data_IF_787314040239
#
_entry.id   IF_787314040239
#
_cell.length_a   1.000
_cell.length_b   1.000
_cell.length_c   1.000
_cell.angle_alpha   90.00
_cell.angle_beta   90.00
_cell.angle_gamma   90.00
#
_symmetry.space_group_name_H-M   'P 1'
#
loop_
_entity.id
_entity.type
_entity.pdbx_description
1 polymer ?
#
# COMPACT_ATOMS: atom_id res chain seq x y z
N UNK A 1 5.74 -29.12 -12.23
CA UNK A 1 6.05 -27.94 -10.69
C UNK A 1 5.65 -26.72 -11.33
N UNK A 2 6.69 -26.94 -12.20
CA UNK A 2 6.96 -25.39 -12.84
C UNK A 2 5.77 -24.06 -13.52
N UNK A 3 4.57 -24.52 -13.79
CA UNK A 3 3.47 -23.81 -14.23
C UNK A 3 2.63 -23.27 -13.29
N UNK A 4 2.37 -23.94 -11.64
CA UNK A 4 2.45 -23.30 -10.65
C UNK A 4 3.28 -22.47 -9.63
N UNK A 5 4.45 -22.51 -9.32
CA UNK A 5 5.31 -21.73 -9.27
C UNK A 5 4.97 -20.37 -9.72
N UNK A 6 5.03 -20.29 -11.18
CA UNK A 6 4.91 -19.09 -12.45
C UNK A 6 3.29 -18.38 -12.07
N UNK A 7 2.27 -19.21 -11.54
CA UNK A 7 1.09 -19.05 -11.37
C UNK A 7 1.00 -18.01 -9.76
N UNK A 8 1.52 -18.89 -8.88
CA UNK A 8 1.62 -18.11 -7.63
C UNK A 8 2.64 -16.80 -7.87
N UNK A 9 3.67 -16.68 -8.00
CA UNK A 9 4.32 -15.62 -8.31
C UNK A 9 3.45 -14.64 -8.82
N UNK A 10 2.64 -14.75 -10.01
CA UNK A 10 1.40 -13.75 -10.51
C UNK A 10 0.76 -13.36 -9.37
N UNK A 11 0.18 -14.28 -8.92
CA UNK A 11 -0.91 -13.55 -7.36
C UNK A 11 -0.18 -13.16 -7.06
N UNK A 12 1.23 -13.28 -6.44
CA UNK A 12 1.68 -12.30 -5.33
C UNK A 12 1.84 -10.76 -5.95
N UNK A 13 2.45 -10.66 -7.31
CA UNK A 13 2.34 -9.41 -8.07
C UNK A 13 1.12 -8.96 -7.70
N UNK A 14 -0.15 -9.94 -8.20
CA UNK A 14 -1.06 -8.53 -8.17
C UNK A 14 -1.43 -8.57 -6.92
N UNK A 15 -1.38 -8.65 -5.95
CA UNK A 15 -1.51 -8.21 -4.48
C UNK A 15 -0.37 -7.11 -4.25
N UNK A 16 0.90 -6.87 -4.69
CA UNK A 16 1.45 -5.91 -4.94
C UNK A 16 1.04 -4.20 -5.28
N UNK A 17 0.36 -4.72 -6.67
CA UNK A 17 -0.43 -3.88 -7.59
C UNK A 17 -1.37 -3.38 -6.80
N UNK A 18 -2.45 -4.17 -6.74
CA UNK A 18 -3.72 -3.63 -5.62
C UNK A 18 -3.20 -3.03 -4.54
N UNK A 19 -2.18 -3.69 -3.64
CA UNK A 19 -2.21 -3.00 -2.75
C UNK A 19 -1.42 -1.29 -3.05
N UNK A 20 -0.65 -0.90 -3.73
CA UNK A 20 0.00 0.44 -4.23
C UNK A 20 -1.52 0.97 -4.99
N UNK A 21 -1.72 0.59 -6.09
CA UNK A 21 -3.14 0.97 -6.10
C UNK A 21 -3.96 1.51 -5.22
N UNK A 22 -4.10 1.31 -4.05
CA UNK A 22 -5.43 1.28 -3.12
C UNK A 22 -4.44 2.71 -2.58
N UNK A 23 -3.00 2.85 -2.25
CA UNK A 23 -2.45 3.39 -1.73
C UNK A 23 -2.11 4.78 -2.64
N UNK A 24 -2.20 4.68 -3.55
CA UNK A 24 -2.24 5.96 -4.67
C UNK A 24 -3.34 6.20 -4.77
N UNK A 25 -4.89 6.15 -4.82
CA UNK A 25 -6.16 6.46 -4.44
C UNK A 25 -6.22 6.80 -3.01
N UNK A 26 -5.94 6.16 -2.34
CA UNK A 26 -6.43 6.62 -0.59
C UNK A 26 -5.05 8.06 -0.74
N UNK A 27 -3.91 7.97 -0.95
CA UNK A 27 -3.31 9.53 -0.85
C UNK A 27 -3.73 10.66 -2.00
N UNK A 28 -4.80 10.17 -3.12
CA UNK A 28 -5.28 11.02 -3.60
C UNK A 28 -6.70 11.79 -3.09
N UNK A 29 -7.65 10.47 -2.08
CA UNK A 29 -8.79 11.36 -1.59
C UNK A 29 -8.23 12.03 -0.43
N UNK A 30 -7.08 11.99 0.22
CA UNK A 30 -6.33 12.93 1.16
C UNK A 30 -6.38 14.02 0.75
N UNK A 31 -5.63 14.20 -0.24
CA UNK A 31 -4.75 15.66 -1.11
C UNK A 31 -6.24 16.04 -1.28
N UNK A 32 -7.41 15.24 -2.36
CA UNK A 32 -8.62 16.40 -2.31
C UNK A 32 -9.46 17.15 -1.32
N UNK A 33 -9.47 15.96 0.08
CA UNK A 33 -9.59 16.78 1.32
C UNK A 33 -8.71 17.46 2.00
N UNK A 34 -7.91 17.67 1.62
CA UNK A 34 -6.88 18.58 2.03
C UNK A 34 -7.61 19.79 1.90
N UNK A 35 -8.19 20.56 2.81
CA UNK A 35 -8.32 22.41 2.88
C UNK A 35 -6.95 22.83 3.56
N UNK A 36 -5.88 23.60 3.28
CA UNK A 36 -5.03 24.27 3.66
C UNK A 36 -5.67 24.98 4.29
N UNK A 37 -5.10 25.07 5.89
CA UNK A 37 -5.59 26.21 7.23
C UNK A 37 -4.73 27.38 6.78
N UNK A 38 -4.53 27.47 5.54
CA UNK A 38 -4.14 28.92 5.61
C UNK A 38 -4.80 29.71 4.88
N UNK A 39 -5.77 29.43 4.80
CA UNK A 39 -7.45 30.40 4.54
C UNK A 39 -7.58 30.98 5.68
N UNK A 40 -8.18 30.27 7.14
CA UNK A 40 -8.62 30.42 8.14
C UNK A 40 -7.42 31.04 8.80
N UNK A 41 -6.38 30.78 8.87
CA UNK A 41 -5.03 31.06 9.98
C UNK A 41 -5.02 32.43 9.50
N UNK A 42 -5.24 33.39 9.02
CA UNK A 42 -4.75 34.81 8.39
C UNK A 42 -5.33 35.38 9.81
N UNK A 43 -6.58 34.75 10.34
CA UNK A 43 -7.50 35.82 11.47
C UNK A 43 -6.60 35.27 13.08
N UNK A 44 -5.90 34.13 12.83
CA UNK A 44 -5.44 33.69 14.74
C UNK A 44 -4.05 33.44 14.58
N UNK A 45 -3.14 34.23 14.38
CA UNK A 45 -1.51 34.64 15.65
C UNK A 45 -0.72 32.68 15.15
N UNK A 46 0.20 32.84 14.67
CA UNK A 46 1.32 32.41 14.78
C UNK A 46 1.62 30.79 15.58
N UNK A 47 0.61 30.36 15.13
CA UNK A 47 0.67 28.32 15.19
C UNK A 47 0.94 27.71 14.04
N UNK A 48 2.30 26.93 14.10
CA UNK A 48 2.05 25.87 13.89
C UNK A 48 2.71 25.80 11.77
N UNK A 49 3.83 26.49 11.47
CA UNK A 49 4.51 25.81 10.23
C UNK A 49 4.12 23.61 10.06
N UNK A 50 2.74 23.28 10.59
CA UNK A 50 3.35 22.33 9.82
C UNK A 50 2.98 21.79 8.22
N UNK A 51 4.18 22.19 7.70
CA UNK A 51 4.03 21.64 6.08
C UNK A 51 3.30 20.19 6.46
N UNK A 52 1.97 19.97 5.87
CA UNK A 52 1.44 18.65 6.03
C UNK A 52 2.51 17.69 4.87
N UNK A 53 3.59 16.91 5.50
CA UNK A 53 4.32 16.17 4.89
C UNK A 53 3.28 14.99 4.08
N UNK A 54 2.93 15.39 2.82
CA UNK A 54 2.47 14.09 1.75
C UNK A 54 3.71 13.31 1.52
N UNK A 55 3.48 11.99 2.29
CA UNK A 55 4.66 11.07 1.98
C UNK A 55 5.37 11.12 3.13
N UNK A 56 5.32 9.51 3.99
CA UNK A 56 6.03 9.69 5.31
C UNK A 56 7.33 9.51 4.29
N UNK A 57 8.21 9.28 5.15
CA UNK A 57 9.40 9.18 4.81
C UNK A 57 9.72 7.64 5.34
N UNK A 58 9.54 6.90 5.34
CA UNK A 58 8.79 5.63 5.27
C UNK A 58 10.44 5.31 4.76
N UNK A 59 11.64 4.70 5.64
CA UNK A 59 12.92 4.43 5.51
C UNK A 59 12.97 3.57 4.84
N UNK A 60 13.96 3.60 3.65
CA UNK A 60 14.02 2.94 2.77
C UNK A 60 14.23 0.82 3.28
N UNK A 61 14.48 0.50 4.42
CA UNK A 61 14.38 -0.53 4.80
C UNK A 61 13.12 -1.12 4.97
N UNK A 62 11.78 -0.03 5.05
CA UNK A 62 10.50 -0.53 5.69
C UNK A 62 10.13 -1.01 3.86
N UNK A 63 10.18 -0.20 2.93
CA UNK A 63 9.63 -0.41 1.50
C UNK A 63 10.01 -1.61 0.87
N UNK A 64 11.80 -2.17 1.63
CA UNK A 64 12.32 -3.40 0.90
C UNK A 64 11.55 -4.34 2.21
N UNK A 65 10.99 -4.62 2.86
CA UNK A 65 10.48 -5.81 3.33
C UNK A 65 8.81 -5.81 3.18
N UNK A 66 8.47 -4.59 2.67
CA UNK A 66 6.63 -4.50 2.55
C UNK A 66 6.81 -5.46 0.71
N UNK A 67 7.47 -4.97 -0.27
CA UNK A 67 7.43 -5.59 -1.23
C UNK A 67 7.42 -7.05 -1.43
N UNK A 68 8.59 -7.65 -0.78
CA UNK A 68 8.60 -8.97 -0.26
C UNK A 68 7.48 -9.86 0.43
N UNK A 69 6.87 -8.88 1.52
CA UNK A 69 6.46 -9.37 2.52
C UNK A 69 5.11 -9.50 1.78
N UNK A 70 4.35 -9.03 1.03
CA UNK A 70 3.28 -8.77 0.15
C UNK A 70 3.49 -9.91 -1.15
N UNK A 71 4.11 -10.39 -1.81
CA UNK A 71 4.88 -11.09 -2.94
C UNK A 71 4.68 -12.36 -1.86
N UNK A 72 5.18 -12.86 -0.85
CA UNK A 72 5.18 -14.05 0.10
C UNK A 72 3.63 -14.21 0.63
N UNK A 73 3.20 -13.24 0.86
CA UNK A 73 1.35 -13.10 1.39
C UNK A 73 0.61 -14.00 0.20
N UNK A 74 0.47 -12.94 -1.24
CA UNK A 74 -0.09 -13.58 -2.16
C UNK A 74 0.55 -15.11 -2.75
N UNK A 75 1.88 -15.90 -2.46
CA UNK A 75 2.13 -17.08 -2.95
C UNK A 75 1.24 -17.48 -1.83
N UNK A 76 1.32 -17.45 -0.54
CA UNK A 76 0.82 -18.20 0.40
C UNK A 76 -0.74 -18.56 0.67
N UNK A 77 -1.34 -17.48 0.02
CA UNK A 77 -2.58 -17.45 -0.51
C UNK A 77 -2.96 -18.42 -1.37
N UNK A 78 -2.29 -18.21 -2.52
CA UNK A 78 -2.62 -19.27 -3.55
C UNK A 78 -2.35 -20.82 -3.51
N UNK A 79 -1.41 -21.02 -2.60
CA UNK A 79 -0.76 -22.77 -2.33
C UNK A 79 -2.27 -22.90 -0.95
N UNK A 80 -2.51 -21.99 -0.17
CA UNK A 80 -3.78 -22.13 0.67
C UNK A 80 -5.36 -22.78 0.16
N UNK A 81 -5.41 -21.77 -0.99
CA UNK A 81 -6.54 -22.38 -1.73
C UNK A 81 -6.49 -23.33 -2.43
N UNK A 82 -5.32 -23.87 -2.92
CA UNK A 82 -5.21 -24.59 -3.93
C UNK A 82 -5.39 -26.33 -3.40
N UNK A 83 -4.67 -25.96 -1.86
CA UNK A 83 -5.15 -27.21 -0.90
C UNK A 83 -6.42 -27.54 -0.23
N UNK A 84 -7.18 -26.27 0.20
CA UNK A 84 -8.60 -26.22 -0.01
C UNK A 84 -9.53 -27.01 -1.05
N UNK A 85 -8.95 -26.40 -1.95
CA UNK A 85 -10.11 -27.52 -3.35
C UNK A 85 -9.49 -28.39 -3.85
N UNK A 86 -8.34 -28.96 -3.32
CA UNK A 86 -8.31 -30.63 -3.42
C UNK A 86 -9.01 -31.45 -2.36
N UNK A 87 -9.16 -30.73 -1.12
CA UNK A 87 -9.40 -31.59 0.20
C UNK A 87 -11.13 -31.67 0.05
N UNK A 88 -11.52 -31.13 -1.35
CA UNK A 88 -13.04 -31.19 -1.30
C UNK A 88 -13.08 -32.09 -3.03
#
# INVERSE_FOLDING_TARGET
MKKHFFRAVAVGLIFVIIFYAFQIVQGMYHTMKFVPDIVESYESVDYLQHKVSFGDKSSSIWRAVEIPGLMLLGIVIYYTVRKLRRKK
#
